data_IF_462213575225
#
_entry.id   IF_462213575225
#
_cell.length_a   1.000
_cell.length_b   1.000
_cell.length_c   1.000
_cell.angle_alpha   90.00
_cell.angle_beta   90.00
_cell.angle_gamma   90.00
#
_symmetry.space_group_name_H-M   'P 1'
#
loop_
_entity.id
_entity.type
_entity.pdbx_description
1 polymer ?
#
# COMPACT_ATOMS: atom_id res chain seq x y z
N UNK A 1 2.27 11.42 -8.32
CA UNK A 1 0.70 11.76 -8.26
C UNK A 1 0.23 10.67 -7.83
N UNK A 2 -0.36 11.51 -7.13
CA UNK A 2 -1.55 10.12 -6.11
C UNK A 2 -3.04 9.68 -7.26
N UNK A 3 -2.64 8.27 -6.91
CA UNK A 3 -3.52 7.76 -7.49
C UNK A 3 -5.31 8.14 -7.17
N UNK A 4 -5.83 8.60 -8.08
CA UNK A 4 -7.71 9.29 -7.64
C UNK A 4 -8.37 8.46 -8.10
N UNK A 5 -8.02 7.28 -8.82
CA UNK A 5 -9.61 6.05 -9.04
C UNK A 5 -8.96 4.79 -9.12
N UNK A 6 -9.36 3.87 -8.36
CA UNK A 6 -8.62 2.84 -8.30
C UNK A 6 -9.94 1.66 -9.37
N UNK A 7 -9.40 0.75 -10.13
CA UNK A 7 -9.95 -0.25 -11.06
C UNK A 7 -9.76 -1.62 -10.80
N UNK A 8 -10.44 -2.54 -11.22
CA UNK A 8 -10.11 -3.89 -11.03
C UNK A 8 -10.32 -4.24 -12.42
N UNK A 9 -9.97 -5.76 -13.21
CA UNK A 9 -10.23 -5.81 -14.28
C UNK A 9 -12.14 -6.13 -14.38
N UNK A 10 -12.94 -5.72 -13.79
CA UNK A 10 -14.10 -5.34 -13.88
C UNK A 10 -14.61 -3.79 -14.16
N UNK A 11 -13.74 -2.94 -13.98
CA UNK A 11 -13.76 -1.51 -14.39
C UNK A 11 -13.42 -0.75 -13.25
N UNK A 12 -13.86 0.37 -13.04
CA UNK A 12 -13.32 1.49 -11.62
C UNK A 12 -14.20 1.07 -11.04
N UNK A 13 -13.54 1.08 -9.88
CA UNK A 13 -14.02 0.89 -7.77
C UNK A 13 -14.91 2.27 -7.32
N UNK A 14 -15.92 2.21 -6.96
CA UNK A 14 -16.34 3.40 -6.34
C UNK A 14 -15.63 3.53 -4.61
N UNK A 15 -14.69 4.11 -4.83
CA UNK A 15 -13.71 4.11 -3.38
C UNK A 15 -13.48 5.71 -3.32
N UNK A 16 -12.96 6.41 -2.49
CA UNK A 16 -12.67 7.21 -2.39
C UNK A 16 -11.01 6.74 -0.93
N UNK A 17 -9.91 8.09 -1.20
CA UNK A 17 -8.58 8.25 -0.34
C UNK A 17 -9.02 8.53 0.65
N UNK A 18 -9.01 8.12 1.96
CA UNK A 18 -9.90 8.57 3.57
C UNK A 18 -8.29 9.06 4.06
N UNK A 19 -7.43 8.43 4.15
CA UNK A 19 -6.22 8.92 4.69
C UNK A 19 -4.66 8.45 4.33
N UNK A 20 -3.64 8.81 4.62
CA UNK A 20 -2.90 8.62 4.70
C UNK A 20 -2.35 7.09 6.43
N UNK A 21 -1.86 6.40 6.12
CA UNK A 21 -1.81 5.04 7.41
C UNK A 21 -0.31 4.68 7.00
N UNK A 22 -0.31 4.32 8.24
CA UNK A 22 1.23 4.27 8.91
C UNK A 22 1.35 2.88 8.91
N UNK A 23 2.06 2.37 9.76
CA UNK A 23 2.77 1.15 10.12
C UNK A 23 1.80 0.08 11.32
N UNK A 24 1.57 1.32 12.36
CA UNK A 24 0.63 0.69 13.61
C UNK A 24 -0.62 1.00 13.16
N UNK A 25 -1.63 1.33 11.95
CA UNK A 25 -2.76 1.52 11.24
C UNK A 25 -3.10 -0.03 10.50
N UNK A 26 -2.07 -0.10 9.52
CA UNK A 26 -1.90 -1.18 8.76
C UNK A 26 -1.94 -2.42 9.90
N UNK A 27 -1.16 -2.64 11.06
CA UNK A 27 -1.16 -3.65 11.74
C UNK A 27 -2.08 -3.61 12.83
N UNK A 28 -3.00 -2.59 12.67
CA UNK A 28 -4.40 -2.76 13.19
C UNK A 28 -5.70 -3.36 12.72
N UNK A 29 -5.35 -2.76 11.35
CA UNK A 29 -6.10 -3.59 10.50
C UNK A 29 -6.27 -4.59 9.90
N UNK A 30 -4.74 -5.80 9.72
CA UNK A 30 -4.59 -6.99 9.82
C UNK A 30 -5.24 -7.64 10.91
N UNK A 31 -5.20 -7.04 12.23
CA UNK A 31 -5.92 -7.71 13.15
C UNK A 31 -7.47 -8.30 13.37
N UNK A 32 -8.06 -7.24 12.63
CA UNK A 32 -9.60 -6.39 12.53
C UNK A 32 -10.49 -7.49 11.61
N UNK A 33 -9.33 -8.03 10.75
CA UNK A 33 -9.93 -9.17 9.77
C UNK A 33 -9.15 -9.13 8.13
N UNK A 34 -9.94 -9.65 7.38
CA UNK A 34 -9.10 -10.05 5.73
C UNK A 34 -9.32 -8.67 5.51
N UNK A 35 -7.62 -7.92 5.20
CA UNK A 35 -7.69 -7.02 4.47
C UNK A 35 -7.02 -7.38 2.97
N UNK A 36 -7.21 -6.15 1.96
CA UNK A 36 -6.67 -6.86 0.48
C UNK A 36 -5.98 -5.81 0.11
N UNK A 37 -4.23 -6.13 0.09
CA UNK A 37 -3.38 -4.72 -0.72
C UNK A 37 -3.34 -4.92 -2.07
N UNK A 38 -3.45 -3.53 -2.51
CA UNK A 38 -3.25 -3.09 -3.83
C UNK A 38 -2.33 -2.20 -4.16
N UNK A 39 -1.14 -2.63 -5.18
CA UNK A 39 -0.46 -1.54 -5.42
C UNK A 39 -0.15 -0.65 -6.94
N UNK A 40 0.04 0.30 -6.90
CA UNK A 40 -0.33 1.00 -8.25
C UNK A 40 0.97 1.88 -8.79
N UNK A 41 1.30 1.35 -9.32
CA UNK A 41 2.81 1.90 -9.89
C UNK A 41 2.56 2.36 -11.67
N UNK A 42 2.96 3.59 -11.48
CA UNK A 42 2.93 4.63 -12.55
C UNK A 42 3.47 3.91 -14.05
N UNK A 43 2.13 3.31 -14.78
CA UNK A 43 2.42 3.16 -16.20
C UNK A 43 2.05 1.56 -16.27
N UNK A 44 2.11 0.89 -15.01
CA UNK A 44 1.48 -0.97 -14.65
C UNK A 44 0.18 -0.92 -14.54
N UNK A 45 -0.43 -1.97 -14.91
CA UNK A 45 -1.61 -2.38 -14.29
C UNK A 45 -1.61 -2.48 -12.52
N UNK A 46 -2.98 -1.96 -11.88
CA UNK A 46 -3.10 -2.63 -10.06
C UNK A 46 -2.75 -3.65 -10.14
N UNK A 47 -1.60 -3.87 -9.02
CA UNK A 47 -1.50 -5.38 -8.45
C UNK A 47 -2.17 -5.97 -6.97
N UNK A 48 -2.68 -6.71 -7.50
CA UNK A 48 -4.10 -7.34 -6.58
C UNK A 48 -3.39 -8.25 -5.57
N UNK A 49 -2.86 -8.01 -4.37
CA UNK A 49 -2.35 -9.30 -3.49
C UNK A 49 -3.62 -9.95 -2.95
N UNK A 50 -2.93 -11.27 -3.22
CA UNK A 50 -4.28 -12.43 -2.32
C UNK A 50 -4.54 -12.19 -1.11
N UNK A 51 -5.56 -12.37 -0.64
CA UNK A 51 -6.36 -12.46 0.45
C UNK A 51 -5.17 -13.04 1.58
N UNK A 52 -4.74 -14.04 0.68
CA UNK A 52 -3.55 -15.54 1.92
C UNK A 52 -2.25 -14.73 1.95
N UNK A 53 -1.77 -13.97 0.86
CA UNK A 53 -0.27 -13.59 0.71
C UNK A 53 -0.69 -12.32 1.59
N UNK A 54 -1.51 -11.76 2.16
CA UNK A 54 -1.35 -10.25 2.87
C UNK A 54 -0.51 -9.80 3.82
N UNK A 55 -0.55 -11.21 4.90
CA UNK A 55 0.57 -11.21 5.80
C UNK A 55 1.67 -11.37 5.80
N UNK A 56 2.29 -12.35 4.73
CA UNK A 56 3.60 -12.32 3.60
C UNK A 56 3.87 -10.99 3.06
N UNK A 57 2.77 -10.68 2.24
CA UNK A 57 3.65 -9.24 1.73
C UNK A 57 3.82 -7.83 2.93
N UNK A 58 2.88 -7.81 3.92
CA UNK A 58 2.99 -6.94 4.71
C UNK A 58 4.33 -7.44 5.34
N UNK A 59 5.03 -8.40 5.92
CA UNK A 59 6.26 -8.77 6.53
C UNK A 59 7.14 -8.73 5.92
N UNK A 60 7.40 -9.04 4.17
CA UNK A 60 8.36 -9.21 3.53
C UNK A 60 8.35 -8.35 2.59
N UNK A 61 7.67 -7.19 2.02
CA UNK A 61 7.48 -6.05 1.29
C UNK A 61 7.16 -4.73 1.68
N UNK A 62 5.82 -4.59 2.44
CA UNK A 62 5.43 -3.49 3.13
C UNK A 62 5.95 -2.91 3.73
N UNK A 63 5.92 -3.56 5.47
CA UNK A 63 7.14 -3.25 6.83
C UNK A 63 8.26 -2.57 5.89
N UNK A 64 9.06 -3.08 5.49
CA UNK A 64 10.54 -2.42 5.17
C UNK A 64 10.39 -1.72 4.55
N UNK A 65 9.35 -1.76 3.11
CA UNK A 65 9.60 -0.42 2.33
C UNK A 65 8.42 0.99 3.04
N UNK A 66 7.97 0.87 3.85
CA UNK A 66 6.99 1.80 4.45
C UNK A 66 7.63 3.10 5.14
N UNK A 67 6.78 4.29 4.02
CA UNK A 67 6.82 5.62 4.90
C UNK A 67 5.82 6.00 5.69
N UNK A 68 6.36 6.15 6.69
CA UNK A 68 5.41 6.65 7.89
C UNK A 68 3.92 7.81 7.26
N UNK A 69 2.92 7.72 7.72
CA UNK A 69 2.22 8.74 7.02
C UNK A 69 2.70 10.10 7.87
N UNK A 70 3.33 10.83 8.78
CA UNK A 70 3.96 11.61 9.37
C UNK A 70 4.99 12.03 8.80
N UNK A 71 5.85 11.06 8.16
CA UNK A 71 6.51 12.02 7.22
C UNK A 71 6.43 12.78 5.94
N UNK A 72 7.14 14.36 6.33
CA UNK A 72 6.80 15.06 5.45
C UNK A 72 8.28 15.13 4.18
N UNK A 73 9.02 14.73 4.18
CA UNK A 73 10.16 14.80 3.14
C UNK A 73 11.12 13.23 3.68
N UNK A 74 11.43 12.55 2.51
CA UNK A 74 11.92 11.45 2.20
C UNK A 74 12.67 11.30 1.06
N UNK A 75 14.00 11.17 1.53
CA UNK A 75 14.98 11.11 0.58
C UNK A 75 15.30 9.33 -0.01
N UNK A 76 15.14 9.60 -1.71
CA UNK A 76 15.16 7.75 -2.14
C UNK A 76 16.37 6.56 -1.64
N UNK A 77 17.89 7.74 -1.55
CA UNK A 77 18.65 6.88 -0.99
C UNK A 77 18.78 6.52 0.53
N UNK A 78 17.47 7.03 1.05
CA UNK A 78 17.58 6.68 2.67
C UNK A 78 16.55 5.54 3.12
N UNK A 79 16.11 5.32 1.95
CA UNK A 79 14.97 3.92 1.53
C UNK A 79 15.69 3.03 1.24
N UNK A 80 15.09 1.54 2.17
CA UNK A 80 15.69 0.36 1.73
C UNK A 80 15.30 -0.15 0.11
N UNK A 81 16.31 -0.47 -1.01
CA UNK A 81 16.43 -0.39 -2.20
C UNK A 81 15.91 0.45 -2.95
N UNK A 82 15.91 1.67 -2.54
CA UNK A 82 16.06 2.64 -3.14
C UNK A 82 14.40 3.14 -3.34
N UNK A 83 13.40 2.55 -2.43
CA UNK A 83 11.97 2.67 -3.11
C UNK A 83 10.98 2.52 -1.89
N UNK A 84 9.67 3.02 -1.47
CA UNK A 84 8.94 2.81 -0.83
C UNK A 84 7.59 3.37 -1.38
N UNK A 85 6.40 3.28 0.17
CA UNK A 85 4.89 3.08 -0.46
C UNK A 85 4.71 4.09 0.69
#
# INVERSE_FOLDING_TARGET
MPLTELWSGEGPLATERLRRVGRQEIKALLRTGPVRFVVADVGLPLRWIALTDAYKFWKQELKPHLIEAASERVYLEALPDQYGY
#
